data_IF_416568295462
#
_entry.id   IF_416568295462
#
_cell.length_a   1.000
_cell.length_b   1.000
_cell.length_c   1.000
_cell.angle_alpha   90.00
_cell.angle_beta   90.00
_cell.angle_gamma   90.00
#
_symmetry.space_group_name_H-M   'P 1'
#
loop_
_entity.id
_entity.type
_entity.pdbx_description
1 polymer ?
#
# COMPACT_ATOMS: atom_id res chain seq x y z
N UNK A 1 -71.53 -27.06 1.34
CA UNK A 1 -70.49 -27.67 2.77
C UNK A 1 -68.73 -27.77 1.92
N UNK A 2 -67.98 -26.68 1.52
CA UNK A 2 -66.90 -26.80 1.07
C UNK A 2 -66.25 -25.61 1.32
N UNK A 3 -65.13 -25.14 1.92
CA UNK A 3 -64.36 -24.08 1.96
C UNK A 3 -62.89 -24.59 1.70
N UNK A 4 -62.94 -23.81 0.87
CA UNK A 4 -61.21 -24.10 -0.05
C UNK A 4 -60.81 -22.80 0.60
N UNK A 5 -59.62 -23.30 1.52
CA UNK A 5 -58.22 -21.77 1.90
C UNK A 5 -57.73 -21.37 1.15
N UNK A 6 -57.73 -20.03 1.26
CA UNK A 6 -56.89 -19.69 0.93
C UNK A 6 -54.89 -19.49 1.04
N UNK A 7 -54.25 -19.74 0.88
CA UNK A 7 -52.78 -19.93 1.30
C UNK A 7 -52.37 -18.91 0.73
N UNK A 8 -52.25 -18.10 1.52
CA UNK A 8 -51.08 -16.71 1.22
C UNK A 8 -49.82 -17.34 1.57
N UNK A 9 -49.39 -17.47 0.51
CA UNK A 9 -47.51 -17.42 0.39
C UNK A 9 -47.47 -16.36 0.81
N UNK A 10 -46.63 -16.22 1.67
CA UNK A 10 -45.72 -15.21 2.45
C UNK A 10 -44.14 -15.34 1.73
N UNK A 11 -43.98 -14.78 0.87
CA UNK A 11 -42.75 -14.38 0.36
C UNK A 11 -41.84 -14.69 1.16
N UNK A 12 -41.23 -14.93 2.29
CA UNK A 12 -40.05 -14.07 2.70
C UNK A 12 -39.13 -13.59 2.33
N UNK A 13 -38.94 -12.53 1.67
CA UNK A 13 -37.39 -11.80 1.75
C UNK A 13 -36.14 -12.78 2.15
N UNK A 14 -35.78 -13.45 2.21
CA UNK A 14 -34.38 -14.17 3.03
C UNK A 14 -33.68 -12.89 2.26
N UNK A 15 -33.43 -11.99 2.69
CA UNK A 15 -31.93 -10.91 2.77
C UNK A 15 -31.13 -11.89 3.12
N UNK A 16 -30.44 -12.84 1.39
CA UNK A 16 -29.29 -13.10 1.04
C UNK A 16 -28.58 -12.02 1.79
N UNK A 17 -27.11 -12.35 3.20
CA UNK A 17 -26.12 -11.69 3.61
C UNK A 17 -25.35 -11.89 2.16
N UNK A 18 -25.35 -10.96 1.34
CA UNK A 18 -23.91 -11.20 0.17
C UNK A 18 -22.90 -10.85 0.90
N UNK A 19 -22.29 -11.43 1.47
CA UNK A 19 -21.00 -11.13 1.95
C UNK A 19 -19.68 -10.76 0.86
N UNK A 20 -19.71 -10.07 -0.51
CA UNK A 20 -19.40 -10.08 -1.87
C UNK A 20 -17.77 -8.98 -1.17
N UNK A 21 -17.74 -8.30 -0.17
CA UNK A 21 -16.66 -8.04 -0.18
C UNK A 21 -15.41 -8.32 0.85
N UNK A 22 -13.99 -8.26 0.32
CA UNK A 22 -12.83 -8.91 0.92
C UNK A 22 -12.11 -8.15 0.92
N UNK A 23 -10.69 -8.11 1.96
CA UNK A 23 -9.40 -7.73 2.14
C UNK A 23 -8.30 -8.70 2.38
N UNK A 24 -7.09 -8.38 2.75
CA UNK A 24 -6.02 -9.51 2.63
C UNK A 24 -5.90 -9.91 4.32
N UNK A 25 -6.15 -11.39 4.32
CA UNK A 25 -6.28 -12.01 5.63
C UNK A 25 -5.03 -13.02 5.87
N UNK A 26 -4.46 -13.03 5.00
CA UNK A 26 -3.10 -14.00 5.11
C UNK A 26 -2.01 -13.46 4.23
N UNK A 27 -0.61 -13.51 4.50
CA UNK A 27 0.66 -13.43 3.73
C UNK A 27 1.16 -14.36 3.45
N UNK A 28 1.71 -14.58 2.26
CA UNK A 28 2.61 -15.66 1.95
C UNK A 28 3.99 -14.65 1.73
N UNK A 29 4.86 -15.80 2.10
CA UNK A 29 6.23 -15.65 1.46
C UNK A 29 7.37 -16.77 1.24
N UNK A 30 7.64 -16.68 0.23
CA UNK A 30 8.19 -18.49 -0.32
C UNK A 30 7.88 -19.22 -0.31
N UNK A 31 6.32 -19.28 -0.28
CA UNK A 31 5.49 -20.45 -0.44
C UNK A 31 5.29 -21.14 1.29
N UNK A 32 5.87 -20.29 2.35
CA UNK A 32 4.98 -20.28 3.87
C UNK A 32 4.31 -19.07 3.65
N UNK A 33 2.51 -19.62 4.56
CA UNK A 33 2.12 -18.89 4.87
C UNK A 33 1.76 -18.58 6.19
N UNK A 34 1.95 -16.89 6.39
CA UNK A 34 1.90 -16.53 7.63
C UNK A 34 0.71 -15.59 7.70
N UNK A 35 -0.29 -17.48 8.55
CA UNK A 35 -1.34 -16.80 9.42
C UNK A 35 -1.53 -15.86 10.26
N UNK A 36 -1.83 -15.07 10.61
CA UNK A 36 -1.87 -14.39 12.50
C UNK A 36 -2.41 -15.51 13.46
N UNK A 37 -1.88 -15.26 14.61
CA UNK A 37 -2.53 -16.08 15.87
C UNK A 37 -3.81 -15.98 16.41
N UNK A 38 -4.31 -16.36 17.02
CA UNK A 38 -4.96 -15.76 18.39
C UNK A 38 -4.94 -16.40 19.40
N UNK A 39 -4.62 -15.81 20.78
CA UNK A 39 -4.15 -15.96 21.75
C UNK A 39 -5.53 -16.02 22.56
N UNK A 40 -6.12 -17.53 22.25
CA UNK A 40 -7.44 -18.04 23.25
C UNK A 40 -6.62 -18.85 24.06
N UNK A 41 -6.63 -18.69 24.94
CA UNK A 41 -6.90 -20.33 25.77
C UNK A 41 -7.55 -20.17 27.04
N UNK A 42 -8.43 -21.56 27.84
CA UNK A 42 -8.56 -22.44 27.21
C UNK A 42 -10.21 -22.75 27.45
N UNK A 43 -10.79 -23.52 27.11
CA UNK A 43 -11.33 -24.75 27.33
C UNK A 43 -10.51 -25.30 27.74
N UNK A 44 -10.56 -26.23 28.96
CA UNK A 44 -9.99 -27.93 29.13
C UNK A 44 -10.35 -28.88 28.53
N UNK A 45 -9.70 -29.46 27.77
CA UNK A 45 -10.01 -30.65 27.03
C UNK A 45 -10.39 -31.15 25.64
N UNK A 46 -10.05 -29.93 24.69
CA UNK A 46 -9.89 -29.85 23.42
C UNK A 46 -8.30 -29.84 23.34
N UNK A 47 -8.18 -30.95 22.13
CA UNK A 47 -6.54 -31.19 21.90
C UNK A 47 -6.26 -29.60 20.62
N UNK A 48 -5.39 -29.27 21.06
CA UNK A 48 -4.13 -28.12 20.45
C UNK A 48 -4.54 -28.76 19.03
N UNK A 49 -5.64 -28.40 17.92
CA UNK A 49 -5.67 -27.93 16.99
C UNK A 49 -4.39 -27.11 17.23
N UNK A 50 -3.74 -27.06 15.94
CA UNK A 50 -2.87 -25.79 15.31
C UNK A 50 -3.77 -24.92 14.52
N UNK A 51 -4.42 -24.14 15.55
CA UNK A 51 -5.47 -22.90 13.98
C UNK A 51 -4.69 -21.67 13.69
N UNK A 52 -4.29 -22.34 12.55
CA UNK A 52 -3.75 -21.12 11.87
C UNK A 52 -4.80 -19.85 11.53
N UNK A 53 -4.62 -18.58 11.82
CA UNK A 53 -5.93 -17.72 11.92
C UNK A 53 -5.49 -16.75 11.05
N UNK A 54 -6.28 -16.40 9.94
CA UNK A 54 -5.83 -15.31 9.04
C UNK A 54 -6.17 -14.26 10.19
N UNK A 55 -6.20 -13.32 9.59
CA UNK A 55 -6.70 -11.84 9.99
C UNK A 55 -8.12 -11.95 10.01
N UNK A 56 -8.39 -11.60 11.26
CA UNK A 56 -10.28 -11.58 11.20
C UNK A 56 -10.72 -10.34 11.42
N UNK A 57 -11.22 -10.02 10.41
CA UNK A 57 -12.05 -8.53 10.23
C UNK A 57 -13.25 -8.73 10.78
N UNK A 58 -13.85 -8.28 11.36
CA UNK A 58 -15.30 -7.78 12.48
C UNK A 58 -15.30 -8.15 14.03
N UNK A 59 -13.34 -9.19 13.81
CA UNK A 59 -13.02 -9.55 15.86
C UNK A 59 -12.18 -8.03 16.20
N UNK A 60 -12.20 -8.10 17.26
CA UNK A 60 -11.03 -7.16 17.88
C UNK A 60 -9.46 -7.44 17.58
N UNK A 61 -9.19 -6.26 17.61
CA UNK A 61 -7.82 -6.37 17.19
C UNK A 61 -6.93 -7.52 18.25
N UNK A 62 -7.10 -7.14 19.70
CA UNK A 62 -6.72 -7.60 20.93
C UNK A 62 -6.39 -9.29 20.79
N UNK A 63 -5.84 -9.59 20.74
CA UNK A 63 -5.36 -11.23 20.73
C UNK A 63 -5.15 -11.89 19.47
N UNK A 64 -4.73 -10.99 18.18
CA UNK A 64 -4.97 -11.47 16.86
C UNK A 64 -2.95 -10.75 16.98
N UNK A 65 -2.80 -11.61 16.40
CA UNK A 65 -1.11 -11.68 16.61
C UNK A 65 -0.67 -11.41 14.97
N UNK A 66 -0.22 -10.50 14.33
CA UNK A 66 0.00 -10.50 12.90
C UNK A 66 0.84 -9.28 12.21
N UNK A 67 1.35 -9.60 11.07
CA UNK A 67 2.40 -8.84 10.43
C UNK A 67 1.58 -7.41 9.97
N UNK A 68 -0.05 -7.48 9.62
CA UNK A 68 -0.78 -6.27 9.00
C UNK A 68 -1.49 -5.43 9.91
N UNK A 69 -1.42 -4.19 9.51
CA UNK A 69 -2.00 -3.55 10.33
C UNK A 69 -3.55 -3.93 10.81
N UNK A 70 -4.46 -3.11 11.45
CA UNK A 70 -6.03 -3.91 12.33
C UNK A 70 -6.92 -3.27 10.74
N UNK A 71 -7.80 -3.67 10.56
CA UNK A 71 -8.60 -3.51 9.40
C UNK A 71 -10.24 -3.95 10.32
N UNK A 72 -11.18 -3.52 10.55
CA UNK A 72 -12.34 -3.44 11.08
C UNK A 72 -13.44 -4.05 10.36
N UNK A 73 -13.32 -4.44 9.08
CA UNK A 73 -14.52 -4.56 7.95
C UNK A 73 -14.17 -5.52 6.68
N UNK A 74 -14.90 -5.72 5.74
CA UNK A 74 -14.56 -5.64 4.49
C UNK A 74 -15.33 -4.56 3.78
N UNK A 75 -15.69 -3.94 4.26
CA UNK A 75 -16.05 -2.31 3.70
C UNK A 75 -15.56 -1.24 3.11
N UNK A 76 -15.21 -1.29 2.14
CA UNK A 76 -15.23 -0.02 0.49
C UNK A 76 -14.45 0.89 1.49
N UNK A 77 -13.52 1.73 1.74
CA UNK A 77 -13.43 3.35 1.52
C UNK A 77 -13.87 4.21 0.13
N UNK A 78 -14.96 4.72 0.84
CA UNK A 78 -15.92 5.39 -0.88
C UNK A 78 -14.95 6.90 -1.42
N UNK A 79 -14.42 7.78 -0.60
CA UNK A 79 -13.78 8.54 -0.55
C UNK A 79 -11.96 8.80 -0.54
N UNK A 80 -12.03 8.97 -1.92
CA UNK A 80 -10.06 8.92 -2.47
C UNK A 80 -9.48 9.36 -1.47
N UNK A 81 -9.89 10.43 -0.71
CA UNK A 81 -8.72 11.52 0.36
C UNK A 81 -9.62 11.23 1.87
N UNK A 82 -9.94 10.23 2.19
CA UNK A 82 -10.50 9.66 3.47
C UNK A 82 -9.15 9.58 4.05
N UNK A 83 -9.23 10.07 5.35
CA UNK A 83 -7.89 9.88 6.51
C UNK A 83 -8.11 8.53 6.51
N UNK A 84 -8.42 7.71 6.69
CA UNK A 84 -8.52 6.13 7.21
C UNK A 84 -7.46 5.70 5.60
N UNK A 85 -7.58 6.16 4.47
CA UNK A 85 -7.27 5.83 2.72
C UNK A 85 -5.53 5.01 2.92
N UNK A 86 -4.62 4.98 3.73
CA UNK A 86 -3.37 4.33 3.94
C UNK A 86 -3.52 2.87 4.35
N UNK A 87 -4.27 2.68 5.41
CA UNK A 87 -4.14 1.36 5.76
C UNK A 87 -5.60 1.06 6.18
N UNK A 88 -6.69 1.26 5.47
CA UNK A 88 -8.22 0.89 5.91
C UNK A 88 -8.57 1.54 7.17
N UNK A 89 -8.13 1.33 8.50
CA UNK A 89 -8.50 2.51 9.60
C UNK A 89 -7.52 2.84 9.66
N UNK A 90 -7.14 3.37 11.04
CA UNK A 90 -6.54 4.39 11.76
C UNK A 90 -4.73 3.95 11.25
N UNK A 91 -4.71 2.96 10.70
CA UNK A 91 -3.48 2.55 10.20
C UNK A 91 -2.76 2.32 11.52
N UNK A 92 -2.82 2.19 12.42
CA UNK A 92 -2.00 2.04 13.77
C UNK A 92 -2.06 0.75 13.96
N UNK A 93 -0.67 0.36 14.83
CA UNK A 93 0.17 -0.84 15.23
C UNK A 93 -1.43 -1.74 16.13
N UNK A 94 -1.19 -3.03 15.29
CA UNK A 94 -2.24 -3.77 16.69
C UNK A 94 -1.13 -4.33 17.80
N UNK A 95 -1.96 -4.88 19.28
CA UNK A 95 -1.45 -5.16 19.96
C UNK A 95 -0.38 -5.97 20.29
N UNK A 96 0.01 -6.79 19.31
CA UNK A 96 0.68 -8.06 19.10
C UNK A 96 1.00 -7.89 17.58
N UNK A 97 1.83 -6.64 16.99
CA UNK A 97 2.34 -6.60 15.81
C UNK A 97 3.38 -7.42 15.21
N UNK A 98 4.06 -7.84 13.96
CA UNK A 98 4.97 -8.60 13.72
C UNK A 98 5.43 -7.55 13.06
N UNK A 99 6.47 -8.38 12.49
CA UNK A 99 7.36 -7.58 11.47
C UNK A 99 7.83 -9.18 10.16
N UNK A 100 7.60 -9.36 9.24
CA UNK A 100 7.61 -10.43 8.09
C UNK A 100 9.23 -10.01 7.71
N UNK A 101 9.75 -10.78 7.93
CA UNK A 101 11.18 -10.75 7.05
C UNK A 101 11.42 -11.29 5.79
N UNK A 102 11.96 -10.81 4.49
CA UNK A 102 11.40 -11.17 3.29
C UNK A 102 12.88 -10.70 2.54
N UNK A 103 13.33 -11.66 1.76
CA UNK A 103 14.65 -11.12 0.73
C UNK A 103 14.40 -10.46 -0.22
N UNK A 104 14.77 -9.01 -0.73
CA UNK A 104 14.63 -8.03 -2.23
C UNK A 104 14.76 -9.75 -3.15
N UNK A 105 14.32 -9.33 -3.78
CA UNK A 105 13.62 -10.85 -5.13
C UNK A 105 12.51 -11.67 -4.79
N UNK A 106 12.07 -11.68 -3.45
CA UNK A 106 11.19 -12.83 -3.26
C UNK A 106 10.24 -12.30 -3.60
N UNK A 107 9.14 -13.00 -3.99
CA UNK A 107 7.81 -13.20 -3.67
C UNK A 107 6.92 -13.10 -2.74
N UNK A 108 6.37 -12.25 -2.41
CA UNK A 108 5.39 -11.82 -1.25
C UNK A 108 4.02 -11.98 -1.55
N UNK A 109 2.42 -12.77 -1.23
CA UNK A 109 1.67 -13.46 -2.02
C UNK A 109 0.31 -12.73 -0.70
N UNK A 110 -0.28 -11.82 -1.35
CA UNK A 110 -1.43 -11.69 -0.47
C UNK A 110 -2.90 -12.40 -0.70
N UNK A 111 -3.40 -13.20 0.09
CA UNK A 111 -4.29 -13.77 0.30
C UNK A 111 -5.85 -13.11 0.85
N UNK A 112 -7.11 -13.80 0.15
CA UNK A 112 -8.21 -13.11 0.23
C UNK A 112 -9.38 -14.76 0.72
N UNK A 113 -9.94 -14.25 1.39
CA UNK A 113 -10.75 -15.01 1.65
C UNK A 113 -12.04 -15.73 1.05
N UNK A 114 -12.42 -13.87 0.46
CA UNK A 114 -13.67 -13.84 -0.70
C UNK A 114 -12.99 -12.36 -1.28
N UNK A 115 -13.78 -12.16 -2.70
CA UNK A 115 -14.01 -11.33 -3.24
C UNK A 115 -14.17 -11.16 -4.57
N UNK A 116 -15.26 -10.58 -5.00
CA UNK A 116 -16.62 -10.71 -5.98
C UNK A 116 -16.70 -9.45 -7.16
N UNK A 117 -15.59 -8.57 -7.27
CA UNK A 117 -15.48 -7.34 -7.98
C UNK A 117 -14.48 -7.86 -9.21
N UNK A 118 -14.81 -8.28 -10.39
CA UNK A 118 -14.17 -8.14 -11.43
C UNK A 118 -13.53 -6.55 -11.80
N UNK A 119 -14.27 -6.01 -12.07
CA UNK A 119 -13.80 -4.45 -12.68
C UNK A 119 -12.69 -3.85 -11.55
N UNK A 120 -11.71 -3.43 -12.05
CA UNK A 120 -10.78 -2.54 -11.68
C UNK A 120 -9.05 -2.81 -11.48
N UNK A 121 -8.58 -1.80 -11.03
CA UNK A 121 -6.76 -2.24 -10.82
C UNK A 121 -6.66 -2.82 -9.22
N UNK A 122 -5.41 -3.84 -9.30
CA UNK A 122 -4.68 -3.61 -8.44
C UNK A 122 -3.06 -3.13 -8.29
N UNK A 123 -3.07 -2.82 -7.43
CA UNK A 123 -1.76 -1.86 -6.87
C UNK A 123 -1.16 -2.67 -5.63
N UNK A 124 -0.19 -2.02 -5.58
CA UNK A 124 1.42 -2.57 -4.28
C UNK A 124 1.96 -1.49 -3.87
N UNK A 125 2.07 -0.97 -2.83
CA UNK A 125 2.91 0.17 -2.76
C UNK A 125 3.95 -0.54 -1.39
N UNK A 126 5.76 -0.02 -1.15
CA UNK A 126 6.63 0.56 -0.35
C UNK A 126 6.35 1.90 0.44
N UNK A 127 6.56 2.06 1.60
CA UNK A 127 6.72 3.16 2.34
C UNK A 127 7.74 2.75 3.50
N UNK A 128 9.20 3.28 3.46
CA UNK A 128 10.56 3.01 4.41
C UNK A 128 10.13 3.07 5.63
N UNK A 129 10.11 2.71 6.56
CA UNK A 129 10.00 2.94 8.41
C UNK A 129 11.11 3.90 8.63
N UNK A 130 11.34 5.27 9.18
CA UNK A 130 12.31 5.77 9.77
C UNK A 130 13.25 5.15 10.53
N UNK A 131 12.84 4.34 11.43
CA UNK A 131 13.70 3.84 12.20
C UNK A 131 13.77 1.92 12.16
N UNK A 132 14.69 1.20 13.13
CA UNK A 132 14.41 0.00 12.79
C UNK A 132 13.67 -0.95 13.21
N UNK A 133 12.35 -0.53 13.07
CA UNK A 133 10.93 -1.39 13.17
C UNK A 133 9.94 -0.41 12.68
N UNK A 134 8.84 -0.89 12.24
CA UNK A 134 7.34 -0.15 11.61
C UNK A 134 6.51 0.36 12.33
N UNK A 135 6.48 -0.04 13.64
CA UNK A 135 5.42 -0.03 14.82
C UNK A 135 5.04 0.91 14.92
N UNK A 136 6.08 1.95 14.96
CA UNK A 136 5.78 3.24 15.56
C UNK A 136 5.58 4.41 14.27
N UNK A 137 5.60 3.52 13.23
CA UNK A 137 5.20 4.41 11.70
C UNK A 137 3.99 5.06 12.20
N UNK A 138 3.60 6.79 12.02
CA UNK A 138 2.16 6.96 11.54
C UNK A 138 2.08 6.57 9.79
N UNK A 139 1.50 5.81 9.42
CA UNK A 139 0.98 5.37 7.77
C UNK A 139 0.46 6.83 6.94
N UNK A 140 -0.29 7.61 7.63
CA UNK A 140 -0.75 8.84 6.77
C UNK A 140 0.49 9.71 6.49
N UNK A 141 1.05 10.04 7.40
CA UNK A 141 2.63 10.68 7.05
C UNK A 141 3.80 9.85 6.22
N UNK A 142 3.43 8.55 5.74
CA UNK A 142 4.28 7.70 5.41
C UNK A 142 4.60 8.18 3.88
N UNK A 143 5.75 8.37 3.16
CA UNK A 143 6.30 7.97 1.96
C UNK A 143 6.24 6.95 1.30
N UNK A 144 4.96 6.79 0.70
CA UNK A 144 4.92 5.52 -0.46
C UNK A 144 5.07 5.28 -1.43
N UNK A 145 5.79 4.70 -2.44
CA UNK A 145 6.22 4.32 -4.02
C UNK A 145 5.71 3.17 -4.32
N UNK A 146 5.20 3.42 -5.14
CA UNK A 146 4.11 1.81 -6.21
C UNK A 146 5.35 0.98 -6.60
N UNK A 147 5.52 -0.05 -6.57
CA UNK A 147 6.21 -1.33 -6.82
C UNK A 147 5.80 -2.20 -7.67
N UNK A 148 4.69 -2.18 -7.83
CA UNK A 148 3.78 -2.98 -8.87
C UNK A 148 1.88 -2.30 -8.99
N UNK A 149 1.55 -2.72 -10.33
CA UNK A 149 0.28 -2.03 -10.86
C UNK A 149 -0.09 -3.17 -11.98
N UNK A 150 -1.23 -3.44 -12.21
CA UNK A 150 -1.93 -3.78 -13.00
C UNK A 150 -3.66 -3.43 -12.75
N UNK A 151 -3.80 -3.07 -14.40
CA UNK A 151 -5.26 -2.33 -14.28
C UNK A 151 -6.06 -3.30 -15.51
N UNK A 152 -6.20 -2.68 -16.53
CA UNK A 152 -7.13 -3.29 -17.71
C UNK A 152 -6.00 -4.13 -18.66
N UNK A 153 -6.32 -5.58 -18.25
CA UNK A 153 -5.59 -6.20 -19.00
C UNK A 153 -6.20 -6.47 -20.81
N UNK A 154 -7.39 -6.35 -21.12
CA UNK A 154 -7.84 -6.28 -22.29
C UNK A 154 -9.12 -6.03 -22.42
N UNK A 155 -9.82 -5.80 -23.67
CA UNK A 155 -10.76 -5.49 -24.17
C UNK A 155 -11.02 -4.36 -23.50
N UNK A 156 -12.06 -3.55 -23.38
CA UNK A 156 -12.43 -2.38 -23.08
C UNK A 156 -12.51 -2.02 -21.83
N UNK A 157 -13.05 -0.79 -21.27
CA UNK A 157 -13.06 -0.40 -19.78
C UNK A 157 -14.32 -1.21 -19.06
N UNK A 158 -15.17 -1.14 -19.66
CA UNK A 158 -16.87 -1.45 -20.05
C UNK A 158 -16.94 -2.70 -20.11
N UNK A 159 -15.86 -3.19 -20.84
CA UNK A 159 -16.17 -5.00 -21.27
C UNK A 159 -15.08 -5.93 -21.18
N UNK A 160 -13.80 -5.01 -20.23
CA UNK A 160 -12.36 -5.86 -20.49
C UNK A 160 -12.56 -7.12 -19.37
N UNK A 161 -10.89 -7.62 -19.75
CA UNK A 161 -10.24 -8.41 -18.39
C UNK A 161 -9.54 -7.28 -17.45
N UNK A 162 -9.98 -7.52 -16.05
CA UNK A 162 -9.30 -6.54 -15.20
C UNK A 162 -8.23 -7.24 -14.28
N UNK A 163 -7.79 -6.74 -13.77
CA UNK A 163 -6.66 -7.18 -12.66
C UNK A 163 -7.70 -7.76 -11.28
N UNK A 164 -8.56 -7.38 -10.88
CA UNK A 164 -9.42 -7.67 -10.18
C UNK A 164 -10.55 -9.01 -10.34
N UNK A 165 -10.49 -9.47 -11.69
CA UNK A 165 -10.70 -10.19 -12.35
C UNK A 165 -10.25 -11.74 -12.12
N UNK A 166 -8.71 -11.49 -12.44
CA UNK A 166 -7.78 -12.18 -11.56
C UNK A 166 -7.82 -12.64 -10.75
N UNK A 167 -8.05 -11.48 -9.40
CA UNK A 167 -7.85 -11.61 -7.96
C UNK A 167 -9.07 -13.00 -7.59
N UNK A 168 -10.23 -12.03 -8.10
CA UNK A 168 -11.94 -12.94 -8.23
C UNK A 168 -11.60 -13.90 -7.95
N UNK A 169 -10.93 -14.41 -9.43
CA UNK A 169 -10.39 -16.00 -9.66
C UNK A 169 -9.70 -17.08 -8.72
N UNK A 170 -8.46 -16.21 -8.11
CA UNK A 170 -7.56 -16.60 -7.41
C UNK A 170 -7.38 -16.67 -6.50
N UNK A 171 -8.49 -15.58 -5.74
CA UNK A 171 -8.27 -14.90 -4.06
C UNK A 171 -6.76 -15.37 -3.77
N UNK A 172 -5.99 -14.81 -4.12
CA UNK A 172 -4.50 -14.25 -4.47
C UNK A 172 -3.80 -13.31 -5.18
N UNK A 173 -3.03 -12.64 -4.68
CA UNK A 173 -1.88 -11.50 -5.84
C UNK A 173 -0.97 -11.93 -5.02
N UNK A 174 0.07 -12.65 -5.96
CA UNK A 174 2.13 -12.53 -6.06
C UNK A 174 2.34 -11.67 -6.41
N UNK A 175 3.45 -11.21 -5.54
CA UNK A 175 4.11 -9.42 -5.83
C UNK A 175 5.48 -10.32 -5.83
N UNK A 176 6.22 -9.37 -6.43
CA UNK A 176 7.75 -9.80 -6.10
C UNK A 176 8.33 -8.00 -5.70
N UNK A 177 9.09 -8.63 -4.45
CA UNK A 177 10.07 -7.07 -3.41
C UNK A 177 10.87 -7.17 -4.48
N UNK A 178 10.96 -6.14 -4.95
CA UNK A 178 12.28 -5.55 -6.16
C UNK A 178 13.50 -5.77 -5.81
N UNK A 179 14.57 -6.68 -6.65
CA UNK A 179 15.70 -6.99 -6.10
C UNK A 179 16.57 -6.37 -5.89
N UNK A 180 16.80 -5.14 -6.52
CA UNK A 180 17.17 -3.97 -6.12
C UNK A 180 17.08 -3.19 -5.12
N UNK A 181 16.15 -3.24 -4.54
CA UNK A 181 15.97 -2.70 -3.09
C UNK A 181 16.54 -2.40 -2.28
N UNK A 182 16.85 -1.04 -1.80
CA UNK A 182 17.64 -0.93 -0.56
C UNK A 182 17.18 -1.64 0.56
N UNK A 183 18.05 -2.65 1.45
CA UNK A 183 17.52 -2.83 2.17
C UNK A 183 16.92 -1.96 3.77
N UNK A 184 15.99 -2.60 4.35
CA UNK A 184 15.66 -1.80 5.50
C UNK A 184 13.63 -2.45 6.20
N UNK A 185 13.78 -1.88 6.53
CA UNK A 185 12.31 -1.81 7.30
C UNK A 185 11.11 -1.40 6.24
N UNK A 186 9.98 -1.79 5.87
CA UNK A 186 9.00 -1.11 4.90
C UNK A 186 7.42 -1.46 5.11
N UNK A 187 6.55 -0.84 5.78
CA UNK A 187 5.27 -1.35 5.39
C UNK A 187 5.40 -1.31 4.05
N UNK A 188 4.17 -2.62 3.58
CA UNK A 188 3.79 -2.88 2.24
C UNK A 188 2.49 -2.73 2.62
N UNK A 189 1.92 -1.72 1.24
CA UNK A 189 0.16 -1.49 1.56
C UNK A 189 -0.12 -2.50 -0.35
N UNK A 190 -1.67 -3.50 -0.02
CA UNK A 190 -2.18 -3.93 -1.14
C UNK A 190 -3.57 -2.65 -1.19
N UNK A 191 -3.56 -2.44 -2.50
CA UNK A 191 -4.76 -1.84 -2.50
C UNK A 191 -5.53 -2.48 -4.24
N UNK A 192 -6.77 -3.07 -3.65
CA UNK A 192 -7.64 -3.15 -5.09
C UNK A 192 -8.75 -2.21 -4.79
N UNK A 193 -9.10 -1.01 -6.12
CA UNK A 193 -10.08 -0.52 -6.34
C UNK A 193 -11.22 -1.14 -7.13
N UNK A 194 -12.64 -1.23 -6.78
CA UNK A 194 -13.39 -2.02 -7.43
C UNK A 194 -14.34 -0.50 -8.28
N UNK A 195 -14.98 -1.28 -8.82
CA UNK A 195 -15.39 0.17 -10.07
C UNK A 195 -16.47 0.12 -10.90
N UNK A 196 -17.19 -1.86 -10.34
CA UNK A 196 -18.27 -1.73 -10.93
C UNK A 196 -19.47 -0.70 -10.09
N UNK A 197 -19.50 -0.12 -9.74
CA UNK A 197 -20.48 0.99 -9.95
C UNK A 197 -20.00 2.40 -10.19
N UNK A 198 -20.77 2.97 -11.39
CA UNK A 198 -20.59 4.04 -11.75
C UNK A 198 -20.52 5.20 -10.84
N UNK A 199 -19.59 5.42 -11.18
CA UNK A 199 -19.12 6.93 -10.23
C UNK A 199 -18.19 6.98 -8.76
N UNK A 200 -18.95 5.67 -8.39
CA UNK A 200 -18.66 5.35 -6.72
C UNK A 200 -17.44 4.37 -6.59
N UNK A 201 -16.02 5.09 -6.59
CA UNK A 201 -15.15 3.78 -6.57
C UNK A 201 -15.68 3.55 -4.90
N UNK A 202 -14.53 2.18 -5.10
CA UNK A 202 -14.74 1.31 -3.91
C UNK A 202 -13.30 1.23 -3.52
N UNK A 203 -12.21 1.56 -2.58
CA UNK A 203 -10.83 1.62 -2.39
C UNK A 203 -10.71 0.26 -0.89
N UNK A 204 -10.22 -0.75 -1.43
CA UNK A 204 -9.67 -1.62 -0.44
C UNK A 204 -8.43 -1.93 -0.03
N UNK A 205 -7.62 -0.56 0.89
CA UNK A 205 -6.33 -1.04 1.40
C UNK A 205 -6.13 -1.82 2.35
N UNK A 206 -5.24 -2.36 2.45
CA UNK A 206 -4.50 -3.61 3.59
C UNK A 206 -2.98 -3.21 3.41
N UNK A 207 -2.11 -3.23 4.52
CA UNK A 207 -1.22 -3.02 5.13
C UNK A 207 -0.15 -3.60 6.02
N UNK A 208 1.13 -3.93 5.57
CA UNK A 208 1.91 -5.11 6.83
C UNK A 208 3.03 -4.87 7.18
N UNK A 209 4.05 -4.93 8.14
CA UNK A 209 5.05 -4.49 8.30
C UNK A 209 6.21 -6.11 7.69
N UNK A 210 7.07 -4.97 7.03
CA UNK A 210 8.32 -5.99 6.33
C UNK A 210 9.35 -5.83 6.65
N UNK A 211 10.70 -6.41 7.24
CA UNK A 211 11.74 -6.49 7.05
C UNK A 211 12.36 -6.89 5.75
N UNK A 212 12.86 -6.19 5.02
CA UNK A 212 13.91 -6.54 3.85
C UNK A 212 15.08 -6.76 4.18
N UNK A 213 15.59 -7.77 3.54
CA UNK A 213 16.99 -8.10 3.67
C UNK A 213 17.63 -8.45 2.36
N UNK A 214 18.99 -8.30 2.18
CA UNK A 214 19.38 -8.20 0.83
C UNK A 214 18.98 -7.00 0.06
N UNK A 215 19.29 -7.49 -1.49
CA UNK A 215 19.07 -6.21 -2.11
C UNK A 215 20.15 -5.37 -2.68
N UNK A 216 19.81 -4.20 -2.70
CA UNK A 216 20.63 -3.27 -3.93
C UNK A 216 20.58 -2.02 -2.93
N UNK A 217 21.02 -0.72 -2.97
CA UNK A 217 20.74 0.50 -2.78
C UNK A 217 19.74 1.44 -3.46
N UNK A 218 19.25 1.09 -4.52
CA UNK A 218 17.93 1.75 -4.82
C UNK A 218 16.37 1.95 -4.15
N UNK A 219 16.32 3.04 -4.23
CA UNK A 219 15.50 3.93 -3.21
C UNK A 219 14.69 4.97 -4.32
N UNK A 220 13.25 5.07 -4.05
CA UNK A 220 12.69 5.88 -5.47
C UNK A 220 13.26 7.36 -5.10
N UNK A 221 13.40 8.38 -6.04
CA UNK A 221 12.97 9.45 -6.02
C UNK A 221 12.11 10.39 -5.63
N UNK A 222 12.38 11.70 -4.82
CA UNK A 222 10.76 12.65 -4.71
C UNK A 222 9.39 12.24 -4.91
N UNK A 223 9.79 12.35 -6.56
CA UNK A 223 9.31 12.50 -7.79
C UNK A 223 8.23 11.48 -7.48
N UNK A 224 8.90 9.75 -7.22
CA UNK A 224 7.90 8.98 -6.79
C UNK A 224 7.34 8.69 -5.94
N UNK A 225 7.98 9.35 -4.34
CA UNK A 225 6.83 9.43 -3.41
C UNK A 225 5.80 10.43 -2.78
N UNK A 226 4.77 9.66 -2.33
CA UNK A 226 3.37 10.23 -2.46
C UNK A 226 3.21 9.82 -0.93
N UNK A 227 2.04 10.91 -0.32
CA UNK A 227 1.48 10.64 0.63
C UNK A 227 -0.38 10.00 0.60
N UNK A 228 -0.15 9.33 1.45
CA UNK A 228 -2.08 8.37 1.57
C UNK A 228 -1.95 8.64 2.64
N UNK A 229 -3.41 9.54 2.54
CA UNK A 229 -4.15 10.21 1.05
C UNK A 229 -3.70 11.59 0.80
N UNK A 230 -4.09 11.46 -0.56
CA UNK A 230 -3.29 12.54 -1.43
C UNK A 230 -2.76 12.29 -2.53
N UNK A 231 -2.44 10.78 -2.33
CA UNK A 231 -1.71 9.98 -3.76
C UNK A 231 -2.59 10.26 -5.41
N UNK A 232 -4.06 10.45 -4.74
CA UNK A 232 -5.21 10.37 -6.02
C UNK A 232 -6.34 11.73 -5.44
N UNK A 233 -7.43 11.88 -6.16
CA UNK A 233 -7.98 12.53 -6.25
C UNK A 233 -9.26 11.67 -7.09
N UNK A 234 -10.92 12.51 -6.58
CA UNK A 234 -11.74 12.05 -6.94
C UNK A 234 -11.93 11.88 -8.68
N UNK A 235 -10.94 13.44 -8.99
CA UNK A 235 -11.16 13.96 -10.45
C UNK A 235 -10.35 12.92 -11.33
N UNK A 236 -9.42 12.03 -10.82
CA UNK A 236 -8.18 11.70 -11.58
C UNK A 236 -9.32 10.62 -12.36
N UNK A 237 -8.91 11.14 -13.51
CA UNK A 237 -9.87 9.65 -14.45
C UNK A 237 -10.12 8.20 -14.18
N UNK A 238 -8.88 7.63 -13.40
CA UNK A 238 -9.37 5.87 -13.33
C UNK A 238 -9.65 5.61 -11.38
N UNK A 239 -10.41 7.08 -11.01
CA UNK A 239 -10.86 6.95 -9.62
C UNK A 239 -12.48 7.18 -9.89
N UNK A 240 -13.07 8.19 -10.08
CA UNK A 240 -14.21 8.17 -10.74
C UNK A 240 -15.19 8.22 -11.68
N UNK A 241 -14.98 6.94 -12.28
CA UNK A 241 -15.10 6.40 -13.54
C UNK A 241 -16.80 6.02 -13.47
N UNK A 242 -17.24 5.99 -15.07
CA UNK A 242 -18.63 5.30 -15.39
C UNK A 242 -18.10 3.97 -16.30
N UNK A 243 -17.87 3.12 -15.88
CA UNK A 243 -17.44 2.23 -16.98
C UNK A 243 -18.60 1.92 -17.88
N UNK A 244 -20.11 2.11 -17.46
CA UNK A 244 -21.09 1.70 -18.47
C UNK A 244 -21.19 2.74 -19.30
N UNK A 245 -20.80 3.80 -19.17
CA UNK A 245 -20.88 4.76 -20.56
C UNK A 245 -20.05 4.61 -21.75
N UNK A 246 -20.98 5.43 -22.86
CA UNK A 246 -20.59 4.69 -24.20
C UNK A 246 -19.55 4.84 -24.71
N UNK A 247 -18.58 5.57 -24.44
CA UNK A 247 -17.03 6.17 -24.24
C UNK A 247 -16.73 4.78 -23.24
N UNK A 248 -17.14 4.29 -22.21
CA UNK A 248 -16.19 3.19 -21.64
C UNK A 248 -16.32 1.99 -22.45
N UNK A 249 -17.13 1.74 -23.17
CA UNK A 249 -17.84 0.57 -24.29
C UNK A 249 -16.61 0.38 -25.36
N UNK A 250 -15.96 1.59 -25.69
CA UNK A 250 -14.88 1.92 -26.68
C UNK A 250 -13.45 1.85 -26.02
N UNK A 251 -13.25 2.42 -24.97
CA UNK A 251 -12.38 3.16 -24.61
C UNK A 251 -11.45 1.68 -24.39
N UNK A 252 -10.14 1.50 -24.41
CA UNK A 252 -9.57 0.41 -24.59
C UNK A 252 -7.91 0.46 -23.50
N UNK A 253 -7.95 1.98 -23.09
CA UNK A 253 -7.01 2.21 -22.22
C UNK A 253 -7.47 2.52 -20.23
N UNK A 254 -7.17 2.44 -19.56
CA UNK A 254 -7.12 2.94 -18.33
C UNK A 254 -6.46 3.56 -17.78
N UNK A 255 -6.20 4.75 -17.09
CA UNK A 255 -5.21 5.34 -16.20
C UNK A 255 -5.29 4.85 -15.11
N UNK A 256 -4.80 4.05 -14.19
CA UNK A 256 -4.44 3.33 -12.91
C UNK A 256 -4.10 5.21 -11.75
N UNK A 257 -4.64 4.92 -11.10
CA UNK A 257 -4.31 6.25 -10.04
C UNK A 257 -3.14 5.77 -9.58
N UNK A 258 -3.00 7.52 -8.68
CA UNK A 258 -1.50 7.22 -8.18
C UNK A 258 -0.39 7.32 -8.77
N UNK A 259 0.93 7.51 -8.28
CA UNK A 259 2.73 7.43 -8.86
C UNK A 259 2.18 6.52 -9.56
N UNK A 260 3.47 6.70 -10.67
CA UNK A 260 4.00 5.47 -11.49
C UNK A 260 4.78 4.69 -10.87
N UNK A 261 4.87 3.18 -11.09
CA UNK A 261 5.81 2.52 -10.56
C UNK A 261 7.50 3.29 -10.82
N UNK A 262 7.79 2.88 -9.86
CA UNK A 262 9.45 3.17 -10.19
C UNK A 262 10.00 2.58 -10.87
N UNK A 263 10.93 3.50 -12.08
CA UNK A 263 11.69 2.24 -13.57
C UNK A 263 12.26 1.20 -12.83
N UNK A 264 12.87 1.86 -11.76
CA UNK A 264 14.32 0.44 -11.74
C UNK A 264 13.38 -0.81 -11.19
N UNK A 265 12.01 -0.79 -11.02
CA UNK A 265 11.62 -2.40 -10.15
C UNK A 265 10.53 -2.73 -11.50
N UNK A 266 10.22 -1.98 -12.20
CA UNK A 266 9.73 -2.60 -13.79
C UNK A 266 10.36 -3.86 -13.98
N UNK A 267 9.44 -4.81 -14.10
CA UNK A 267 10.19 -6.44 -14.66
C UNK A 267 10.35 -7.37 -13.48
N UNK A 268 9.96 -6.96 -12.33
CA UNK A 268 10.16 -7.80 -11.16
C UNK A 268 8.96 -8.98 -10.66
N UNK A 269 7.87 -8.94 -11.47
CA UNK A 269 7.12 -9.57 -12.05
C UNK A 269 6.54 -10.83 -12.36
N UNK A 270 6.54 -12.01 -11.95
CA UNK A 270 6.33 -13.56 -12.79
C UNK A 270 5.03 -13.58 -13.65
N UNK A 271 4.16 -12.60 -13.54
CA UNK A 271 2.76 -12.65 -14.55
C UNK A 271 2.98 -12.45 -15.68
N UNK A 272 2.68 -12.84 -17.02
CA UNK A 272 2.56 -12.96 -18.35
C UNK A 272 2.85 -11.44 -19.04
N UNK A 273 3.68 -11.11 -19.25
CA UNK A 273 3.50 -9.54 -19.61
C UNK A 273 3.45 -9.54 -20.87
N UNK A 274 1.64 -8.87 -21.22
CA UNK A 274 1.57 -8.94 -22.44
C UNK A 274 1.80 -7.58 -22.40
N UNK A 275 2.05 -6.59 -23.76
CA UNK A 275 2.00 -5.17 -23.65
C UNK A 275 0.78 -4.55 -23.81
N UNK A 276 -0.02 -3.69 -22.88
CA UNK A 276 -0.63 -2.67 -23.26
C UNK A 276 0.10 -1.35 -22.68
N UNK A 277 0.23 -0.51 -23.41
CA UNK A 277 1.36 0.38 -23.25
C UNK A 277 -0.16 1.49 -22.45
N UNK A 278 0.21 1.15 -20.77
CA UNK A 278 -0.49 2.72 -20.14
C UNK A 278 0.43 3.93 -19.76
N UNK A 279 0.06 4.65 -21.06
CA UNK A 279 1.28 5.98 -21.17
C UNK A 279 0.36 6.58 -20.02
N UNK A 280 1.05 7.15 -18.75
CA UNK A 280 0.97 8.54 -18.41
C UNK A 280 1.65 9.58 -18.69
N UNK A 281 1.37 11.09 -18.88
CA UNK A 281 2.48 11.71 -19.96
C UNK A 281 3.95 11.77 -18.98
N UNK A 282 4.85 12.02 -19.36
CA UNK A 282 5.99 12.51 -19.14
C UNK A 282 6.06 13.98 -19.08
N UNK A 283 7.13 14.44 -17.52
CA UNK A 283 6.51 15.72 -17.86
C UNK A 283 8.46 16.27 -18.58
N UNK A 284 8.12 16.72 -19.35
CA UNK A 284 9.01 17.13 -20.80
C UNK A 284 10.13 18.00 -19.93
N UNK A 285 11.44 17.47 -19.49
CA UNK A 285 12.48 18.07 -19.19
C UNK A 285 13.95 18.20 -19.94
N UNK A 286 13.62 19.71 -20.66
CA UNK A 286 14.72 19.91 -21.73
C UNK A 286 16.12 19.72 -21.18
N UNK A 287 16.94 19.00 -20.94
CA UNK A 287 18.45 19.15 -20.60
C UNK A 287 19.34 19.87 -21.27
N UNK A 288 19.63 21.22 -21.00
CA UNK A 288 21.00 21.85 -21.30
C UNK A 288 21.97 21.15 -21.21
N UNK A 289 23.24 20.59 -21.78
CA UNK A 289 24.40 20.38 -21.66
C UNK A 289 25.03 20.96 -21.55
N UNK A 290 25.67 21.42 -20.52
CA UNK A 290 27.02 21.95 -20.49
C UNK A 290 28.17 20.80 -19.65
N UNK A 291 28.89 20.81 -20.54
CA UNK A 291 29.97 19.55 -20.39
C UNK A 291 30.97 20.00 -19.21
N UNK A 292 30.78 19.04 -18.20
CA UNK A 292 32.13 18.60 -17.04
C UNK A 292 32.58 17.96 -16.94
N UNK A 293 33.79 17.80 -17.48
CA UNK A 293 35.14 16.51 -17.48
C UNK A 293 35.27 15.96 -16.37
N UNK A 294 35.07 14.41 -16.46
CA UNK A 294 35.59 13.71 -14.96
C UNK A 294 36.82 13.65 -15.12
N UNK A 295 37.25 13.66 -13.85
CA UNK A 295 38.68 12.81 -13.45
C UNK A 295 38.50 12.31 -11.63
N UNK A 296 38.80 11.08 -11.94
CA UNK A 296 38.71 10.05 -11.06
C UNK A 296 39.77 10.18 -9.70
N UNK A 297 39.38 10.24 -8.11
CA UNK A 297 40.46 9.95 -7.48
C UNK A 297 39.39 9.17 -6.43
N UNK A 298 40.39 8.01 -6.28
CA UNK A 298 39.51 7.14 -4.91
C UNK A 298 40.04 8.25 -3.52
N UNK A 299 39.47 8.33 -2.59
CA UNK A 299 39.62 8.73 -1.28
C UNK A 299 38.44 7.51 -0.44
N UNK A 300 39.31 7.25 1.07
CA UNK A 300 39.64 6.24 1.88
C UNK A 300 39.04 6.65 3.18
N UNK A 301 37.96 6.51 3.89
CA UNK A 301 37.28 7.27 5.19
C UNK A 301 38.03 7.75 5.81
N UNK A 302 37.63 8.83 6.25
CA UNK A 302 38.35 9.75 8.14
C UNK A 302 37.01 10.71 8.24
N UNK A 303 36.60 10.52 9.71
CA UNK A 303 36.02 11.09 10.54
C UNK A 303 35.40 12.55 10.29
N UNK A 304 34.10 12.88 10.11
CA UNK A 304 34.21 14.10 9.77
C UNK A 304 33.67 14.78 11.05
N UNK A 305 34.88 16.09 11.14
CA UNK A 305 34.30 17.31 12.62
C UNK A 305 33.14 18.44 11.69
N UNK A 306 32.49 18.56 12.56
CA UNK A 306 31.30 19.25 11.70
C UNK A 306 31.48 20.56 10.95
N UNK A 307 30.34 20.48 9.78
CA UNK A 307 30.29 21.77 8.94
C UNK A 307 30.50 23.28 9.27
N UNK A 308 31.29 23.83 9.03
CA UNK A 308 30.76 25.64 9.03
C UNK A 308 29.87 26.27 8.28
N UNK A 309 28.72 25.20 7.93
CA UNK A 309 27.44 25.89 7.04
C UNK A 309 26.24 25.45 8.29
N UNK A 310 25.84 26.75 8.26
CA UNK A 310 24.41 26.09 9.48
C UNK A 310 23.25 25.11 9.04
N UNK A 311 22.41 24.63 9.79
CA UNK A 311 21.73 23.60 9.22
C UNK A 311 20.58 24.29 7.99
N UNK A 312 20.56 23.57 7.02
CA UNK A 312 19.60 23.63 6.06
C UNK A 312 17.80 24.41 6.42
N UNK A 313 17.38 24.68 5.52
CA UNK A 313 15.80 25.09 5.70
C UNK A 313 15.06 23.92 6.52
N UNK A 314 14.47 24.01 7.40
CA UNK A 314 13.95 23.29 8.00
C UNK A 314 14.16 21.59 9.01
N UNK A 315 15.90 22.00 8.39
CA UNK A 315 16.84 21.15 9.54
C UNK A 315 16.90 21.83 11.26
N UNK A 316 17.24 20.78 11.87
CA UNK A 316 17.62 21.17 13.74
C UNK A 316 18.56 22.07 13.84
N UNK A 317 18.27 23.20 14.38
CA UNK A 317 19.31 23.60 15.01
C UNK A 317 19.78 24.03 16.68
N UNK A 318 18.85 23.17 16.94
CA UNK A 318 19.32 23.46 18.35
C UNK A 318 18.20 22.40 19.14
N UNK A 319 18.49 22.31 20.46
CA UNK A 319 17.69 21.74 21.54
C UNK A 319 18.39 20.50 22.46
N UNK A 320 17.89 20.67 23.89
CA UNK A 320 18.36 19.58 24.89
C UNK A 320 19.07 18.30 23.90
N UNK A 321 20.25 17.99 23.99
CA UNK A 321 21.02 16.76 23.52
C UNK A 321 21.34 16.58 22.05
N UNK A 322 21.18 18.06 21.42
CA UNK A 322 21.61 18.21 19.97
C UNK A 322 22.85 18.51 20.17
N UNK A 323 23.80 18.18 19.25
CA UNK A 323 25.02 18.15 19.09
C UNK A 323 25.53 18.64 17.76
N UNK A 324 24.41 19.00 16.77
CA UNK A 324 24.54 19.40 15.56
C UNK A 324 24.80 20.82 15.20
N UNK A 325 24.79 21.34 14.12
CA UNK A 325 24.90 22.43 13.58
C UNK A 325 23.02 23.61 15.22
N UNK A 326 24.02 24.32 15.23
CA UNK A 326 23.25 25.73 16.48
C UNK A 326 22.95 26.94 15.52
N UNK A 327 22.96 26.68 14.62
CA UNK A 327 22.85 27.76 13.23
C UNK A 327 22.26 27.72 12.17
N UNK A 328 21.39 28.30 11.62
CA UNK A 328 21.13 27.94 10.25
C UNK A 328 22.13 28.34 9.06
N UNK A 329 21.40 28.12 8.28
CA UNK A 329 22.17 28.37 6.83
C UNK A 329 20.69 29.90 6.09
N UNK A 330 22.10 30.82 5.98
CA UNK A 330 21.19 31.98 5.48
C UNK A 330 19.74 31.83 4.17
N UNK A 331 18.86 32.19 4.08
CA UNK A 331 18.43 33.17 5.04
C UNK A 331 17.76 32.90 6.34
N UNK A 332 17.68 32.04 6.81
CA UNK A 332 16.90 30.89 7.69
C UNK A 332 17.06 31.53 9.24
N UNK A 333 16.27 31.31 10.43
CA UNK A 333 16.04 31.65 11.85
C UNK A 333 16.21 30.45 12.36
N UNK A 334 17.06 30.09 13.06
CA UNK A 334 16.32 28.93 14.66
C UNK A 334 15.83 29.37 15.21
N UNK A 335 14.65 28.88 15.00
CA UNK A 335 13.07 28.97 15.54
C UNK A 335 13.05 27.69 17.12
N UNK A 336 13.22 28.17 17.86
CA UNK A 336 12.80 26.89 19.20
C UNK A 336 11.28 26.24 18.94
N UNK A 337 10.86 25.50 18.85
CA UNK A 337 9.68 24.47 18.73
C UNK A 337 9.59 23.93 19.99
N UNK A 338 10.39 23.55 20.68
CA UNK A 338 10.21 22.80 22.12
C UNK A 338 11.23 22.72 22.92
N UNK A 339 11.78 22.42 23.71
CA UNK A 339 12.93 22.51 24.95
C UNK A 339 14.25 21.84 24.19
N UNK A 340 13.78 20.15 23.12
CA UNK A 340 14.54 19.39 22.89
C UNK A 340 14.73 19.67 21.38
N UNK A 341 14.04 20.42 20.69
CA UNK A 341 14.17 20.71 19.26
C UNK A 341 13.79 21.81 18.98
N UNK A 342 14.57 22.70 17.80
CA UNK A 342 14.89 24.11 17.28
C UNK A 342 14.81 23.64 15.80
N UNK A 343 14.09 24.41 14.88
CA UNK A 343 14.40 24.36 13.44
C UNK A 343 14.47 25.51 13.06
N UNK A 344 15.56 25.32 11.57
CA UNK A 344 15.57 26.46 10.81
C UNK A 344 14.19 27.09 9.79
N UNK A 345 13.76 28.07 10.16
CA UNK A 345 12.17 29.04 9.07
C UNK A 345 12.85 29.78 8.67
#
# INVERSE_FOLDING_TARGET
MSNLPIIIAALVCIASRVTAHGGVTTIGIAGKNYTGWLLFHPFPGLQTNIILRRWQPYNSPTGQVTAERPYSSFNPILNPVDPTMHCNDDGTAGPSQQTLTIAAGQTITSFYTQWTHAEGPYTVYLAQCPSSDCTSLNTASAKWFKIYELGLISGTVGKGSWANGLLMKNLKWDTVIPANLQAGNYMIRWETLALHQANTPQFYPECAQLQVTGGGSVFPTSDYLVSIPGAWKASDPGVTIDIYSTAAQTETTYQIPGPRVYPDFVGSSTLPSNPVTTSSPEPTHSITTKGVTVTSTLVVPTTSAPSTGGAAHYGQCGGSGWTGAMSCASPYTCTKINDYYYQCL
#
